data_IF_168179746502
#
_entry.id   IF_168179746502
#
_cell.length_a   1.000
_cell.length_b   1.000
_cell.length_c   1.000
_cell.angle_alpha   90.00
_cell.angle_beta   90.00
_cell.angle_gamma   90.00
#
_symmetry.space_group_name_H-M   'P 1'
#
loop_
_entity.id
_entity.type
_entity.pdbx_description
1 polymer ?
#
# COMPACT_ATOMS: atom_id res chain seq x y z
N UNK A 1 -3.63 -2.79 -7.92
CA UNK A 1 -4.21 -1.42 -7.11
C UNK A 1 -3.44 -0.14 -7.71
N UNK A 2 -2.88 -0.42 -8.52
CA UNK A 2 -2.62 0.71 -9.45
C UNK A 2 -3.59 1.48 -10.34
N UNK A 3 -3.56 3.16 -10.72
CA UNK A 3 -4.37 3.23 -11.70
C UNK A 3 -4.41 3.08 -12.65
N UNK A 4 -4.80 3.11 -13.19
CA UNK A 4 -6.11 3.20 -13.79
C UNK A 4 -7.21 1.73 -12.88
N UNK A 5 -6.65 0.43 -12.61
CA UNK A 5 -7.23 -0.54 -11.78
C UNK A 5 -7.69 -0.57 -10.44
N UNK A 6 -7.65 0.78 -9.81
CA UNK A 6 -7.50 0.81 -8.44
C UNK A 6 -8.90 0.55 -7.68
N UNK A 7 -10.01 0.83 -8.74
CA UNK A 7 -11.47 1.31 -8.07
C UNK A 7 -12.15 0.41 -7.29
N UNK A 8 -12.01 -1.03 -7.14
CA UNK A 8 -12.42 -1.88 -6.63
C UNK A 8 -11.43 -1.86 -5.09
N UNK A 9 -10.31 -1.52 -4.59
CA UNK A 9 -9.80 -1.24 -3.57
C UNK A 9 -10.11 -0.89 -2.32
N UNK A 10 -10.84 0.50 -2.36
CA UNK A 10 -11.55 1.38 -1.05
C UNK A 10 -12.78 0.87 -0.88
N UNK A 11 -13.78 0.22 -1.71
CA UNK A 11 -14.74 -0.41 -0.90
C UNK A 11 -14.65 -1.67 -0.45
N UNK A 12 -13.61 -2.68 -1.21
CA UNK A 12 -13.23 -4.22 -1.05
C UNK A 12 -12.53 -3.89 0.49
N UNK A 13 -11.80 -2.68 0.63
CA UNK A 13 -11.24 -3.25 2.04
C UNK A 13 -12.55 -2.23 3.43
N UNK A 14 -13.32 -1.25 2.82
CA UNK A 14 -13.92 -1.56 3.84
C UNK A 14 -15.12 -2.38 4.10
N UNK A 15 -15.51 -3.15 2.84
CA UNK A 15 -16.80 -3.91 3.18
C UNK A 15 -16.21 -5.12 3.63
N UNK A 16 -15.00 -6.07 3.51
CA UNK A 16 -14.08 -7.20 4.07
C UNK A 16 -14.00 -6.92 5.86
N UNK A 17 -14.21 -7.87 6.19
CA UNK A 17 -13.64 -8.06 7.57
C UNK A 17 -12.20 -7.84 7.91
N UNK A 18 -12.02 -7.00 8.69
CA UNK A 18 -10.42 -6.55 8.76
C UNK A 18 -9.34 -7.61 8.41
N UNK A 19 -9.49 -8.62 9.16
CA UNK A 19 -8.25 -9.94 9.21
C UNK A 19 -8.31 -9.86 7.40
N UNK A 20 -9.33 -10.56 7.03
CA UNK A 20 -9.55 -10.15 5.23
C UNK A 20 -8.59 -9.15 4.95
N UNK A 21 -8.72 -7.61 4.73
CA UNK A 21 -7.82 -6.60 4.69
C UNK A 21 -7.31 -7.03 5.02
N UNK A 22 -6.44 -7.02 5.90
CA UNK A 22 -4.99 -7.40 6.24
C UNK A 22 -4.34 -8.19 5.15
N UNK A 23 -5.27 -9.18 5.21
CA UNK A 23 -4.47 -10.24 3.82
C UNK A 23 -4.27 -9.54 2.89
N UNK A 24 -5.46 -9.07 2.00
CA UNK A 24 -5.61 -8.62 0.67
C UNK A 24 -4.59 -7.88 0.88
N UNK A 25 -4.18 -6.63 1.74
CA UNK A 25 -3.42 -5.41 1.86
C UNK A 25 -1.64 -6.09 1.25
N UNK A 26 -1.82 -7.30 1.57
CA UNK A 26 -0.26 -7.37 1.29
C UNK A 26 -0.03 -8.83 0.43
N UNK A 27 -0.40 -9.90 0.99
CA UNK A 27 -0.37 -10.95 0.12
C UNK A 27 -0.37 -11.39 -1.63
N UNK A 28 -1.83 -10.34 -2.05
CA UNK A 28 -2.10 -10.46 -3.21
C UNK A 28 -0.72 -9.39 -3.81
N UNK A 29 -0.63 -8.35 -3.08
CA UNK A 29 0.36 -7.11 -4.10
C UNK A 29 1.58 -7.70 -4.10
N UNK A 30 2.15 -8.67 -3.38
CA UNK A 30 3.34 -9.09 -3.47
C UNK A 30 3.60 -10.27 -4.48
N UNK A 31 2.73 -10.85 -4.56
CA UNK A 31 2.70 -12.13 -5.74
C UNK A 31 2.25 -11.04 -7.00
N UNK A 32 1.89 -9.81 -6.83
CA UNK A 32 1.13 -9.43 -8.00
C UNK A 32 2.48 -8.77 -8.72
N UNK A 33 3.27 -8.30 -7.62
CA UNK A 33 4.31 -7.04 -8.06
C UNK A 33 5.36 -7.95 -8.55
N UNK A 34 5.74 -9.24 -8.32
CA UNK A 34 6.58 -10.02 -8.57
C UNK A 34 6.46 -10.50 -9.90
N UNK A 35 5.24 -11.09 -9.94
CA UNK A 35 4.33 -11.83 -11.15
C UNK A 35 5.14 -10.30 -12.40
N UNK A 36 4.50 -9.18 -12.36
CA UNK A 36 4.50 -8.36 -12.87
C UNK A 36 5.94 -7.75 -13.00
N UNK A 37 6.80 -7.37 -12.28
CA UNK A 37 8.15 -7.91 -12.46
C UNK A 37 8.95 -8.69 -13.89
N UNK A 38 8.89 -9.74 -13.18
CA UNK A 38 9.36 -11.18 -14.06
C UNK A 38 8.55 -10.95 -15.19
N UNK A 39 7.28 -11.41 -15.62
CA UNK A 39 6.84 -10.93 -16.96
C UNK A 39 7.05 -9.57 -17.66
N UNK A 40 7.39 -8.42 -17.31
CA UNK A 40 8.05 -7.59 -17.80
C UNK A 40 9.30 -7.62 -18.53
N UNK A 41 9.99 -8.16 -17.36
CA UNK A 41 11.51 -8.35 -17.99
C UNK A 41 12.19 -9.25 -18.78
N UNK A 42 11.32 -10.44 -19.14
CA UNK A 42 11.07 -11.80 -19.15
C UNK A 42 10.47 -11.49 -20.83
N UNK A 43 9.41 -10.77 -20.80
CA UNK A 43 8.59 -11.18 -21.84
C UNK A 43 8.87 -10.46 -22.89
N UNK A 44 8.98 -8.89 -22.47
CA UNK A 44 9.24 -7.88 -23.50
C UNK A 44 10.14 -6.95 -23.55
N UNK A 45 11.59 -7.55 -23.40
CA UNK A 45 12.52 -6.54 -23.28
C UNK A 45 12.73 -5.96 -24.37
N UNK A 46 12.60 -6.22 -26.27
CA UNK A 46 12.84 -5.21 -26.49
C UNK A 46 11.60 -4.18 -26.55
N UNK A 47 10.44 -4.06 -25.72
CA UNK A 47 9.05 -3.17 -25.76
C UNK A 47 9.42 -2.14 -24.28
N UNK A 48 10.91 -1.78 -24.16
CA UNK A 48 11.32 -1.01 -23.13
C UNK A 48 11.31 -0.02 -23.23
N UNK A 49 11.26 0.88 -23.64
CA UNK A 49 10.63 2.49 -23.99
C UNK A 49 9.05 2.74 -23.86
N UNK A 50 8.80 1.90 -24.61
CA UNK A 50 7.34 1.55 -24.47
C UNK A 50 6.32 1.47 -22.96
N UNK A 51 6.76 0.21 -22.40
CA UNK A 51 6.25 0.21 -21.73
C UNK A 51 6.29 0.84 -20.11
N UNK A 52 7.96 1.62 -20.19
CA UNK A 52 8.73 2.23 -19.36
C UNK A 52 7.62 3.48 -19.16
N UNK A 53 7.48 4.10 -20.30
CA UNK A 53 6.53 5.34 -20.12
C UNK A 53 5.07 4.94 -19.56
N UNK A 54 4.47 3.71 -19.69
CA UNK A 54 3.24 3.82 -19.48
C UNK A 54 3.68 3.56 -17.49
N UNK A 55 4.68 2.72 -17.18
CA UNK A 55 4.78 2.81 -16.01
C UNK A 55 5.24 4.03 -15.15
N UNK A 56 5.32 4.80 -15.78
CA UNK A 56 5.57 6.40 -15.15
C UNK A 56 4.29 6.80 -15.19
N UNK A 57 3.68 7.19 -15.98
CA UNK A 57 2.30 7.44 -16.06
C UNK A 57 1.52 6.84 -14.79
N UNK A 58 1.36 5.48 -14.66
CA UNK A 58 0.76 4.76 -13.67
C UNK A 58 1.31 4.74 -12.49
N UNK A 59 2.39 5.14 -12.57
CA UNK A 59 2.98 5.40 -10.75
C UNK A 59 2.80 6.51 -10.37
N UNK A 60 2.75 7.84 -10.89
CA UNK A 60 3.07 9.16 -10.97
C UNK A 60 1.23 9.90 -10.64
N UNK A 61 0.24 9.01 -11.54
CA UNK A 61 -1.24 8.85 -11.28
C UNK A 61 -1.66 8.17 -9.86
N UNK A 62 -1.08 7.31 -9.68
CA UNK A 62 -1.28 6.13 -8.26
C UNK A 62 -1.31 7.17 -7.20
N UNK A 63 0.24 8.19 -7.35
CA UNK A 63 0.75 8.54 -6.24
C UNK A 63 -0.22 10.11 -5.85
N UNK A 64 -0.20 10.71 -6.72
CA UNK A 64 -1.22 11.43 -6.70
C UNK A 64 -2.64 11.13 -6.11
N UNK A 65 -3.54 10.11 -6.81
CA UNK A 65 -4.43 9.91 -6.30
C UNK A 65 -4.53 9.20 -5.32
N UNK A 66 -3.64 8.33 -4.73
CA UNK A 66 -3.81 8.06 -3.56
C UNK A 66 -3.40 9.01 -2.74
N UNK A 67 -2.69 9.79 -2.79
CA UNK A 67 -2.25 11.07 -1.85
C UNK A 67 -3.16 11.83 -1.14
N UNK A 68 -3.88 12.47 -2.19
CA UNK A 68 -4.97 13.30 -2.75
C UNK A 68 -6.30 12.81 -2.27
N UNK A 69 -6.29 11.80 -2.18
CA UNK A 69 -8.03 10.96 -1.97
C UNK A 69 -7.56 10.49 -0.59
N UNK A 70 -6.87 9.82 -0.06
CA UNK A 70 -6.26 9.68 1.60
C UNK A 70 -6.83 10.82 2.29
N UNK A 71 -6.46 12.12 2.30
CA UNK A 71 -6.53 13.68 3.19
C UNK A 71 -8.44 13.21 3.71
N UNK A 72 -9.21 12.80 2.41
CA UNK A 72 -10.84 13.50 2.80
C UNK A 72 -11.34 12.09 3.68
N UNK A 73 -10.63 11.05 4.44
CA UNK A 73 -11.41 9.60 4.12
C UNK A 73 -11.49 9.72 6.12
N UNK A 74 -12.60 9.17 6.35
CA UNK A 74 -13.20 9.29 7.99
C UNK A 74 -13.37 7.64 8.18
N UNK A 75 -12.76 6.67 7.21
CA UNK A 75 -12.67 5.16 7.63
C UNK A 75 -10.79 4.53 7.15
N UNK A 76 -11.22 4.17 8.36
CA UNK A 76 -9.02 3.81 8.50
C UNK A 76 -9.04 2.50 7.85
N UNK A 77 -9.87 1.87 7.13
CA UNK A 77 -10.61 1.04 6.32
C UNK A 77 -9.68 1.54 4.90
N UNK A 78 -10.69 2.61 4.29
CA UNK A 78 -10.91 3.71 3.10
C UNK A 78 -9.19 4.44 3.15
N UNK A 79 -8.91 4.63 4.02
CA UNK A 79 -7.53 5.32 4.60
C UNK A 79 -6.58 4.70 3.88
N UNK A 80 -6.12 3.58 4.74
CA UNK A 80 -4.86 2.16 3.99
C UNK A 80 -5.19 1.78 2.63
N UNK A 81 -6.37 1.79 1.85
CA UNK A 81 -6.83 1.45 0.80
C UNK A 81 -5.80 2.39 -0.08
N UNK A 82 -6.16 3.81 0.29
CA UNK A 82 -5.70 4.94 -0.97
C UNK A 82 -4.54 5.19 -0.01
N UNK A 83 -3.61 4.88 0.61
CA UNK A 83 -2.37 4.66 0.97
C UNK A 83 -1.63 3.64 0.41
N UNK A 84 -2.26 2.53 0.47
CA UNK A 84 -1.82 2.02 -0.15
C UNK A 84 -1.85 1.71 -2.04
N UNK A 85 -2.57 2.12 -2.72
CA UNK A 85 -2.59 2.73 -4.09
C UNK A 85 -1.26 3.52 -4.31
N UNK A 86 -1.11 4.93 -3.45
CA UNK A 86 0.10 5.77 -3.51
C UNK A 86 1.63 4.61 -3.70
N UNK A 87 1.38 3.80 -2.31
CA UNK A 87 2.54 2.97 -2.34
C UNK A 87 2.88 2.08 -3.32
N UNK A 88 2.05 1.86 -3.81
CA UNK A 88 2.01 0.62 -5.35
C UNK A 88 2.88 1.72 -6.53
N UNK A 89 2.31 3.12 -6.51
CA UNK A 89 2.97 4.32 -6.98
C UNK A 89 4.04 4.36 -7.14
N UNK A 90 5.26 4.52 -5.52
CA UNK A 90 6.31 4.36 -5.26
C UNK A 90 7.25 3.21 -5.28
N UNK A 91 6.68 1.99 -5.11
CA UNK A 91 7.52 1.05 -5.92
C UNK A 91 7.58 0.94 -7.63
N UNK A 92 6.18 0.88 -8.01
CA UNK A 92 6.64 1.00 -9.78
C UNK A 92 7.70 2.37 -10.08
N UNK A 93 8.01 3.64 -9.24
CA UNK A 93 9.16 4.37 -9.73
C UNK A 93 10.43 3.66 -10.15
N UNK A 94 10.55 2.59 -9.05
CA UNK A 94 11.80 1.65 -8.51
C UNK A 94 11.38 0.77 -9.64
N UNK A 95 10.72 0.37 -10.49
CA UNK A 95 10.25 -0.65 -11.29
C UNK A 95 10.66 0.31 -12.76
N UNK A 96 9.83 1.45 -13.03
CA UNK A 96 10.61 2.57 -13.84
C UNK A 96 12.08 2.62 -14.32
N UNK A 97 12.64 2.35 -13.35
CA UNK A 97 13.99 2.66 -13.35
C UNK A 97 14.95 1.26 -13.44
N UNK A 98 14.47 0.57 -13.61
CA UNK A 98 15.18 -0.95 -13.83
C UNK A 98 15.45 -1.34 -15.67
N UNK A 99 14.94 0.29 -16.10
CA UNK A 99 15.01 0.04 -17.74
C UNK A 99 16.76 0.67 -17.57
N UNK A 100 17.58 0.09 -18.21
CA UNK A 100 18.82 0.24 -18.63
C UNK A 100 20.00 -0.56 -17.97
N UNK A 101 21.16 0.07 -17.65
CA UNK A 101 22.31 -0.60 -17.29
C UNK A 101 22.22 -1.25 -15.75
N UNK A 102 21.22 -0.64 -14.92
CA UNK A 102 21.09 -0.69 -13.56
C UNK A 102 20.27 -1.54 -12.98
N UNK A 103 19.60 -2.63 -13.81
CA UNK A 103 18.30 -3.21 -13.93
C UNK A 103 18.59 -4.04 -13.05
N UNK A 104 19.13 -4.85 -11.95
CA UNK A 104 19.59 -5.49 -11.01
C UNK A 104 19.48 -4.47 -9.80
N UNK A 105 20.11 -3.37 -9.57
CA UNK A 105 19.62 -2.41 -8.62
C UNK A 105 17.91 -2.36 -8.31
N UNK A 106 17.60 -1.56 -9.51
CA UNK A 106 15.69 -1.05 -9.44
C UNK A 106 15.00 -2.17 -9.38
N UNK A 107 15.28 -3.28 -9.29
CA UNK A 107 14.72 -5.05 -9.22
C UNK A 107 14.98 -5.23 -7.61
N UNK A 108 15.94 -4.59 -6.80
CA UNK A 108 16.70 -5.29 -5.94
C UNK A 108 15.61 -3.73 -4.71
N UNK A 109 15.96 -2.69 -5.17
CA UNK A 109 14.91 -1.88 -4.57
C UNK A 109 13.63 -1.72 -4.42
N UNK A 110 12.82 -2.31 -5.95
CA UNK A 110 11.29 -2.98 -5.45
C UNK A 110 11.37 -3.85 -4.54
N UNK A 111 11.97 -4.94 -4.65
CA UNK A 111 12.08 -5.78 -4.07
C UNK A 111 11.61 -5.88 -2.17
N UNK A 112 12.91 -4.46 -1.69
CA UNK A 112 13.25 -4.20 -0.44
C UNK A 112 11.55 -3.24 -0.05
N UNK A 113 11.76 -2.44 -1.11
CA UNK A 113 10.65 -1.59 -0.56
C UNK A 113 9.23 -2.19 -0.25
N UNK A 114 8.69 -3.05 -1.17
CA UNK A 114 7.03 -3.86 -1.08
C UNK A 114 7.82 -4.81 0.33
N UNK A 115 9.02 -5.35 0.52
CA UNK A 115 8.85 -6.13 1.87
C UNK A 115 8.79 -5.32 3.27
N UNK A 116 9.15 -3.97 2.62
CA UNK A 116 8.97 -2.77 3.97
C UNK A 116 7.67 -2.41 4.43
N UNK A 117 7.19 -2.10 3.18
CA UNK A 117 6.06 -1.65 3.41
C UNK A 117 4.99 -3.08 3.10
N UNK A 118 4.80 -4.31 3.69
CA UNK A 118 4.55 -5.67 4.10
C UNK A 118 4.33 -5.43 5.55
N UNK A 119 5.72 -5.27 5.81
CA UNK A 119 5.76 -5.37 7.46
C UNK A 119 5.07 -3.81 8.31
N UNK A 120 5.23 -2.90 7.88
CA UNK A 120 4.35 -1.58 8.22
C UNK A 120 3.05 -1.98 7.89
N UNK A 121 2.40 -1.83 6.88
CA UNK A 121 1.07 -2.53 7.07
C UNK A 121 0.40 -3.89 8.09
N UNK A 122 1.26 -4.85 7.74
CA UNK A 122 0.71 -5.91 8.70
C UNK A 122 0.41 -5.35 10.07
N UNK A 123 2.22 -4.31 10.84
CA UNK A 123 2.09 -3.97 11.70
C UNK A 123 0.84 -2.76 11.90
N UNK A 124 0.46 -2.10 11.26
CA UNK A 124 -0.53 -1.32 11.65
C UNK A 124 -2.61 -2.09 11.29
N UNK A 125 -2.48 -3.32 10.97
CA UNK A 125 -3.94 -3.98 10.76
C UNK A 125 -3.67 -4.47 12.32
N UNK A 126 -2.08 -5.35 12.39
CA UNK A 126 -2.12 -5.75 14.05
C UNK A 126 -2.91 -5.24 15.35
N UNK A 127 -2.38 -3.66 14.88
CA UNK A 127 -3.00 -2.67 16.09
C UNK A 127 -4.34 -3.01 15.64
N UNK A 128 -4.79 -2.33 14.44
CA UNK A 128 -6.23 -2.48 14.06
C UNK A 128 -7.05 -3.71 15.12
N UNK A 129 -6.35 -4.54 14.49
CA UNK A 129 -7.24 -5.85 15.24
C UNK A 129 -7.02 -5.72 16.43
N UNK A 130 -6.18 -5.74 17.53
CA UNK A 130 -5.81 -5.39 18.74
C UNK A 130 -7.18 -4.54 19.74
N UNK A 131 -7.33 -3.67 19.21
CA UNK A 131 -8.43 -2.60 19.55
C UNK A 131 -9.52 -2.88 19.46
N UNK A 132 -10.06 -4.29 19.80
CA UNK A 132 -11.67 -4.10 19.56
C UNK A 132 -12.32 -3.70 21.09
N UNK A 133 -13.57 -3.26 20.82
CA UNK A 133 -14.29 -2.88 21.37
C UNK A 133 -15.59 -3.75 22.09
N UNK A 134 -16.35 -3.60 23.23
CA UNK A 134 -17.70 -4.49 23.47
C UNK A 134 -18.81 -4.46 22.57
N UNK A 135 -18.68 -3.12 21.37
CA UNK A 135 -19.74 -2.92 20.53
C UNK A 135 -19.17 -3.18 19.26
N UNK A 136 -18.02 -3.29 18.87
CA UNK A 136 -17.23 -4.06 17.28
C UNK A 136 -15.67 -3.81 17.31
N UNK A 137 -15.74 -4.01 15.64
CA UNK A 137 -14.33 -3.25 15.79
C UNK A 137 -13.94 -1.61 15.62
N UNK A 138 -12.94 -0.88 15.59
CA UNK A 138 -12.36 0.56 15.54
C UNK A 138 -12.43 0.28 13.68
N UNK A 139 -13.01 1.07 13.41
CA UNK A 139 -13.25 1.45 11.81
C UNK A 139 -13.52 2.80 11.63
N UNK A 140 -13.53 3.52 12.55
CA UNK A 140 -13.54 5.41 12.34
C UNK A 140 -12.21 6.20 12.60
N UNK A 141 -11.45 6.49 12.12
CA UNK A 141 -10.76 7.64 12.54
C UNK A 141 -10.84 8.36 13.66
N UNK A 142 -12.07 8.57 13.93
CA UNK A 142 -12.48 9.13 15.13
C UNK A 142 -12.50 8.44 16.61
N UNK A 143 -12.62 7.18 16.04
CA UNK A 143 -12.53 5.78 16.78
C UNK A 143 -11.08 6.02 18.15
N UNK A 144 -10.32 6.23 17.12
CA UNK A 144 -8.90 6.37 17.97
C UNK A 144 -8.60 7.78 18.62
N UNK A 145 -9.54 8.48 18.68
CA UNK A 145 -9.40 9.58 19.44
C UNK A 145 -9.18 9.53 21.37
N UNK A 146 -8.48 9.48 21.81
CA UNK A 146 -8.13 9.48 23.35
C UNK A 146 -7.17 7.86 23.45
N UNK A 147 -6.76 7.35 22.60
CA UNK A 147 -6.06 6.39 22.43
C UNK A 147 -4.56 6.41 23.19
N UNK A 148 -3.63 7.43 22.91
CA UNK A 148 -2.88 8.11 23.63
C UNK A 148 -2.74 7.87 25.51
N UNK A 149 -4.05 8.06 25.84
CA UNK A 149 -4.58 8.25 26.96
C UNK A 149 -4.74 6.94 27.65
N UNK A 150 -5.56 6.14 27.12
CA UNK A 150 -6.46 4.36 27.47
C UNK A 150 -4.95 3.42 26.71
N UNK A 151 -4.44 3.48 25.64
CA UNK A 151 -3.44 2.80 25.58
C UNK A 151 -1.96 3.20 25.07
N UNK A 152 -1.33 3.93 25.69
CA UNK A 152 0.02 4.45 25.32
C UNK A 152 0.92 3.97 23.97
N UNK A 153 0.83 2.79 24.68
CA UNK A 153 2.43 1.84 23.87
C UNK A 153 1.21 1.72 22.43
N UNK A 154 0.26 0.89 22.19
CA UNK A 154 -0.66 1.30 21.43
C UNK A 154 -0.83 2.17 20.29
N UNK A 155 -0.78 3.24 20.77
CA UNK A 155 -0.73 4.23 20.45
C UNK A 155 0.63 5.13 19.62
N UNK A 156 1.41 4.91 20.37
CA UNK A 156 3.04 4.82 19.47
C UNK A 156 3.05 4.08 18.91
N UNK A 157 2.88 2.88 18.57
CA UNK A 157 3.09 2.06 17.48
C UNK A 157 2.10 2.47 16.30
N UNK A 158 1.32 2.89 16.82
CA UNK A 158 0.35 2.90 15.58
C UNK A 158 0.85 4.14 15.01
N UNK A 159 1.53 5.43 15.91
CA UNK A 159 1.78 6.40 15.24
C UNK A 159 3.36 6.49 13.86
N UNK A 160 3.78 5.33 15.06
CA UNK A 160 5.24 4.83 14.39
C UNK A 160 5.41 4.10 13.08
N UNK A 161 3.86 3.23 12.49
CA UNK A 161 3.90 2.78 11.56
C UNK A 161 3.00 3.58 10.36
N UNK A 162 2.46 4.73 10.75
CA UNK A 162 1.57 5.49 10.31
C UNK A 162 2.35 6.68 9.50
N UNK A 163 3.25 7.15 10.36
CA UNK A 163 4.53 8.13 9.92
C UNK A 163 5.83 7.23 8.93
N UNK A 164 5.57 5.98 9.50
CA UNK A 164 6.52 5.15 8.16
C UNK A 164 6.18 5.33 6.70
N UNK A 165 4.71 5.34 7.38
CA UNK A 165 3.62 5.03 5.74
C UNK A 165 4.01 6.39 4.88
N UNK A 166 4.15 7.50 5.41
CA UNK A 166 4.03 8.70 4.84
C UNK A 166 5.10 9.05 4.31
#
# INVERSE_FOLDING_TARGET
SAVPFHMWTPDVYEGAPTPVTAFLAVAPKLAAMALFMRAVITIFPQAQDAWQQIIIFMSLASMVLGSLAAIGQQSIKRLMAYSSIGHIGFALVGFAAIAGDNSAEGVSGVIIYVIIYSVMTIGTFACILSMRRSQGMVEQIDDLSGLSQTRPFMAFCLAVFMFSMA
#
